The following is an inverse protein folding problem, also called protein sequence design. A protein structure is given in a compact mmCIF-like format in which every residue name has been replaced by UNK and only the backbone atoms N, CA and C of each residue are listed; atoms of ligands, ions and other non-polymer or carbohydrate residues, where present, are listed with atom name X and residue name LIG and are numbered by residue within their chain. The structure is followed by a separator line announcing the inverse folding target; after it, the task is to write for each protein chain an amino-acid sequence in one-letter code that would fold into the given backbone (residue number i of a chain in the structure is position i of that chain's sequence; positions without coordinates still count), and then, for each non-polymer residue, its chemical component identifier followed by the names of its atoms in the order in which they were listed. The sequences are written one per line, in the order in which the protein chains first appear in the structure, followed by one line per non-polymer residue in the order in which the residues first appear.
data_IF_278605524540
#
_entry.id   IF_278605524540
#
_cell.length_a   1.000
_cell.length_b   1.000
_cell.length_c   1.000
_cell.angle_alpha   90.00
_cell.angle_beta   90.00
_cell.angle_gamma   90.00
#
_symmetry.space_group_name_H-M   'P 1'
#
loop_
_entity.id
_entity.type
_entity.pdbx_description
1 polymer ?
#
# COMPACT_ATOMS: atom_id res chain seq x y z
N UNK A 1 -5.17 -15.40 -82.03
CA UNK A 1 -4.39 -14.41 -82.66
C UNK A 1 -4.11 -13.14 -81.68
N UNK A 2 -2.94 -12.65 -81.39
CA UNK A 2 -2.34 -11.14 -80.87
C UNK A 2 -3.84 -11.34 -79.20
N UNK A 3 -3.03 -11.62 -78.22
CA UNK A 3 -1.21 -10.77 -77.85
C UNK A 3 -1.72 -9.60 -76.56
N UNK A 4 -1.63 -9.61 -75.74
CA UNK A 4 -0.83 -8.53 -74.69
C UNK A 4 -0.93 -8.76 -73.37
N UNK A 5 -0.35 -9.67 -72.22
CA UNK A 5 1.11 -8.82 -71.42
C UNK A 5 0.64 -7.63 -71.28
N UNK A 6 0.32 -7.72 -69.21
CA UNK A 6 1.35 -7.18 -68.70
C UNK A 6 0.79 -7.41 -67.20
N UNK A 7 2.12 -7.49 -66.45
CA UNK A 7 2.23 -7.84 -64.80
C UNK A 7 1.01 -7.08 -64.06
N UNK A 8 0.74 -7.80 -62.87
CA UNK A 8 0.86 -7.08 -61.52
C UNK A 8 0.84 -8.23 -60.11
N UNK A 9 1.90 -9.48 -59.71
CA UNK A 9 1.57 -9.98 -58.68
C UNK A 9 2.15 -9.24 -57.99
N UNK A 10 1.61 -8.59 -56.51
CA UNK A 10 1.57 -7.88 -55.78
C UNK A 10 1.08 -7.38 -54.56
N UNK A 11 0.09 -8.21 -54.36
CA UNK A 11 -0.87 -8.12 -52.93
C UNK A 11 -1.17 -8.80 -52.23
N UNK A 12 -0.44 -10.37 -52.37
CA UNK A 12 -0.62 -11.40 -51.52
C UNK A 12 0.64 -11.57 -50.63
N UNK A 13 1.70 -10.60 -50.72
CA UNK A 13 3.23 -10.69 -49.93
C UNK A 13 2.87 -9.61 -48.72
N UNK A 14 1.79 -8.76 -48.23
CA UNK A 14 1.89 -7.93 -47.71
C UNK A 14 1.40 -7.63 -46.11
N UNK A 15 0.30 -9.47 -46.48
CA UNK A 15 -0.05 -9.70 -45.21
C UNK A 15 0.19 -10.70 -44.39
N UNK A 16 1.83 -11.18 -44.67
CA UNK A 16 2.19 -12.52 -44.39
C UNK A 16 3.83 -11.63 -43.68
N UNK A 17 4.12 -10.43 -44.06
CA UNK A 17 5.35 -10.07 -43.37
C UNK A 17 4.95 -9.16 -42.29
N UNK A 18 4.08 -8.66 -42.28
CA UNK A 18 2.90 -8.01 -40.70
C UNK A 18 2.64 -8.73 -39.86
N UNK A 19 2.57 -9.48 -40.04
CA UNK A 19 2.55 -11.06 -38.24
C UNK A 19 3.74 -11.21 -38.05
N UNK A 20 4.93 -11.11 -39.22
CA UNK A 20 6.13 -11.55 -38.55
C UNK A 20 7.00 -10.37 -37.73
N UNK A 21 6.15 -9.18 -38.30
CA UNK A 21 7.68 -7.87 -37.36
C UNK A 21 6.84 -7.44 -36.21
N UNK A 22 5.62 -7.74 -35.47
CA UNK A 22 5.17 -7.49 -33.90
C UNK A 22 6.12 -8.25 -32.90
N UNK A 23 7.20 -9.00 -33.20
CA UNK A 23 8.25 -9.21 -32.15
C UNK A 23 9.47 -8.10 -32.07
N UNK A 24 9.45 -7.43 -33.40
CA UNK A 24 10.55 -6.63 -33.55
C UNK A 24 10.19 -4.97 -33.67
N UNK A 25 9.72 -4.72 -32.98
CA UNK A 25 9.53 -3.10 -32.32
C UNK A 25 9.13 -3.40 -31.00
N UNK A 26 9.36 -4.11 -30.29
CA UNK A 26 9.39 -4.20 -28.89
C UNK A 26 11.01 -4.86 -28.79
N UNK A 27 12.24 -4.48 -29.20
CA UNK A 27 13.51 -4.81 -29.00
C UNK A 27 14.40 -3.86 -28.70
N UNK A 28 14.14 -2.48 -28.77
CA UNK A 28 14.81 -1.06 -29.12
C UNK A 28 14.57 -0.25 -27.98
N UNK A 29 13.72 -0.32 -27.55
CA UNK A 29 14.02 0.09 -25.58
C UNK A 29 14.46 -0.83 -25.14
N UNK A 30 15.35 -1.50 -24.80
CA UNK A 30 16.03 -1.87 -23.94
C UNK A 30 16.30 -0.90 -22.71
N UNK A 31 15.18 -0.51 -22.11
CA UNK A 31 15.63 -0.39 -20.21
C UNK A 31 16.52 -1.41 -19.61
N UNK A 32 17.45 -1.27 -19.12
CA UNK A 32 18.31 -2.36 -18.93
C UNK A 32 17.24 -3.11 -18.04
N UNK A 33 17.08 -4.39 -17.66
CA UNK A 33 16.36 -5.13 -17.10
C UNK A 33 17.73 -5.13 -15.59
N UNK A 34 17.41 -4.38 -14.31
CA UNK A 34 17.74 -5.07 -13.54
C UNK A 34 18.05 -6.00 -13.08
N UNK A 35 18.67 -7.23 -13.91
CA UNK A 35 18.85 -7.98 -13.47
C UNK A 35 19.79 -7.49 -12.65
N UNK A 36 19.96 -7.38 -10.91
CA UNK A 36 20.35 -7.50 -10.03
C UNK A 36 20.68 -9.11 -10.02
N UNK A 37 21.27 -10.00 -10.61
CA UNK A 37 22.77 -10.38 -9.66
C UNK A 37 22.42 -10.11 -8.62
N UNK A 38 22.64 -11.35 -7.48
CA UNK A 38 22.95 -10.23 -6.55
C UNK A 38 23.87 -10.21 -6.18
N UNK A 39 24.39 -8.79 -5.80
CA UNK A 39 25.34 -7.86 -5.71
C UNK A 39 25.29 -8.63 -4.31
N UNK A 40 26.43 -9.46 -4.19
CA UNK A 40 26.90 -9.26 -2.93
C UNK A 40 27.32 -8.09 -2.79
N UNK A 41 26.33 -7.37 -1.63
CA UNK A 41 26.33 -6.02 -1.13
C UNK A 41 27.55 -6.49 -0.13
N UNK A 42 28.90 -6.38 0.13
CA UNK A 42 29.69 -6.26 0.80
C UNK A 42 29.35 -5.56 1.96
N UNK A 43 29.04 -6.35 3.48
CA UNK A 43 28.19 -5.52 4.76
C UNK A 43 28.46 -4.05 5.08
N UNK A 44 27.40 -3.49 4.51
CA UNK A 44 26.94 -1.85 4.36
C UNK A 44 26.54 -1.98 5.80
N UNK A 45 27.71 -1.67 7.01
CA UNK A 45 27.50 -1.78 8.04
C UNK A 45 27.16 -0.22 8.29
N UNK A 46 25.46 -0.72 9.06
CA UNK A 46 24.75 0.29 9.18
C UNK A 46 25.57 1.38 10.23
N UNK A 47 26.89 1.96 10.36
CA UNK A 47 27.34 2.64 11.12
C UNK A 47 26.59 3.80 11.72
N UNK A 48 26.52 3.41 13.20
CA UNK A 48 26.00 4.05 14.14
C UNK A 48 26.23 6.09 14.17
N UNK A 49 25.07 6.25 14.08
CA UNK A 49 25.21 7.83 14.80
C UNK A 49 24.05 8.53 14.59
N UNK A 50 23.20 8.38 13.11
CA UNK A 50 22.15 9.46 12.44
C UNK A 50 20.68 9.17 13.24
N UNK A 51 20.17 10.10 13.26
CA UNK A 51 18.77 10.03 13.34
C UNK A 51 17.85 9.40 13.03
N UNK A 52 18.09 8.57 11.84
CA UNK A 52 17.14 7.56 11.40
C UNK A 52 17.56 6.45 11.86
N UNK A 53 18.83 5.93 12.00
CA UNK A 53 19.41 4.79 12.74
C UNK A 53 19.00 4.68 14.15
N UNK A 54 18.93 5.51 14.89
CA UNK A 54 18.15 5.99 16.28
C UNK A 54 16.63 5.28 16.33
N UNK A 55 16.14 6.38 15.65
CA UNK A 55 14.53 5.99 15.48
C UNK A 55 14.11 4.10 14.90
N UNK A 56 14.70 4.13 13.79
CA UNK A 56 14.70 2.56 13.65
C UNK A 56 15.15 1.52 14.87
N UNK A 57 16.16 1.57 15.46
CA UNK A 57 16.46 1.01 16.58
C UNK A 57 15.29 1.26 18.10
N UNK A 58 14.68 2.58 17.96
CA UNK A 58 14.02 3.02 19.14
C UNK A 58 12.41 2.12 18.59
N UNK A 59 12.04 2.08 17.37
CA UNK A 59 11.44 1.23 17.09
C UNK A 59 10.76 -0.30 17.08
N UNK A 60 12.52 -0.88 17.52
CA UNK A 60 12.83 -2.22 17.91
C UNK A 60 12.88 -3.23 16.49
N UNK A 61 13.15 -1.85 15.38
CA UNK A 61 13.21 -2.41 13.98
C UNK A 61 15.02 -2.73 13.82
N UNK A 62 15.24 -3.81 13.80
CA UNK A 62 16.60 -4.49 13.77
C UNK A 62 16.59 -5.05 12.21
N UNK A 63 17.02 -4.12 11.16
CA UNK A 63 17.13 -4.73 9.66
C UNK A 63 18.28 -5.19 9.82
N UNK A 64 18.24 -6.31 9.76
CA UNK A 64 19.47 -7.03 9.53
C UNK A 64 20.14 -6.97 7.87
N UNK A 65 18.93 -7.55 7.06
CA UNK A 65 18.46 -7.30 5.84
C UNK A 65 18.07 -6.13 5.35
N UNK A 66 18.17 -5.62 3.88
CA UNK A 66 17.64 -4.90 3.41
C UNK A 66 16.39 -5.03 2.26
N UNK A 67 15.73 -6.21 2.44
CA UNK A 67 14.35 -6.82 1.75
C UNK A 67 13.50 -7.03 3.01
N UNK A 68 12.60 -7.16 2.76
CA UNK A 68 11.22 -7.55 3.73
C UNK A 68 10.99 -9.21 4.01
N UNK A 69 11.86 -10.00 2.55
CA UNK A 69 11.33 -11.18 2.65
C UNK A 69 12.82 -11.50 3.13
N UNK A 70 13.07 -12.64 4.25
CA UNK A 70 14.23 -12.77 4.99
C UNK A 70 14.36 -14.49 4.59
N UNK A 71 15.43 -14.81 4.17
CA UNK A 71 15.71 -15.98 3.71
C UNK A 71 16.24 -16.34 5.15
N UNK A 72 15.76 -17.16 6.05
CA UNK A 72 16.70 -17.59 7.59
C UNK A 72 17.17 -18.64 6.73
N UNK A 73 18.64 -18.52 7.05
CA UNK A 73 19.46 -19.82 7.23
C UNK A 73 19.27 -20.84 8.61
N UNK A 74 19.76 -21.73 8.40
CA UNK A 74 19.00 -22.67 10.04
C UNK A 74 19.19 -22.34 10.96
N UNK A 75 20.57 -21.44 11.35
CA UNK A 75 20.42 -20.89 12.53
C UNK A 75 20.05 -19.39 13.12
N UNK A 76 19.12 -18.78 12.55
CA UNK A 76 18.65 -17.57 13.08
C UNK A 76 17.05 -18.38 12.92
N UNK A 77 16.48 -19.06 14.83
CA UNK A 77 15.44 -19.10 14.73
C UNK A 77 14.84 -18.08 16.18
N UNK A 78 15.19 -16.94 15.57
CA UNK A 78 14.82 -15.76 16.04
C UNK A 78 13.13 -14.70 16.04
N UNK A 79 12.30 -16.10 15.92
CA UNK A 79 10.69 -15.45 15.88
C UNK A 79 10.13 -15.42 17.06
N UNK A 80 9.87 -13.64 17.49
CA UNK A 80 9.40 -13.41 18.15
C UNK A 80 7.80 -13.89 18.26
N UNK A 81 7.55 -13.77 20.24
CA UNK A 81 6.37 -14.53 20.56
C UNK A 81 5.24 -14.08 19.29
N UNK A 82 3.67 -15.12 19.81
CA UNK A 82 3.00 -14.40 19.27
C UNK A 82 2.19 -13.49 19.56
N UNK A 83 1.52 -12.38 19.24
CA UNK A 83 0.50 -11.17 19.77
C UNK A 83 1.46 -9.66 19.41
N UNK A 84 0.76 -8.78 19.85
CA UNK A 84 1.83 -7.21 19.36
C UNK A 84 3.03 -6.91 19.85
N UNK A 85 3.78 -6.76 19.63
CA UNK A 85 5.06 -6.08 20.39
C UNK A 85 4.94 -4.54 19.74
N UNK A 86 4.51 -3.47 20.66
CA UNK A 86 4.75 -2.23 20.44
C UNK A 86 5.24 -1.59 21.31
N UNK A 87 5.68 0.10 20.95
CA UNK A 87 6.60 0.90 22.01
C UNK A 87 6.10 2.25 21.95
N UNK A 88 5.87 2.91 22.94
CA UNK A 88 5.33 4.66 22.58
C UNK A 88 6.20 5.00 22.41
N UNK A 89 6.43 5.96 21.32
CA UNK A 89 7.01 6.75 20.71
C UNK A 89 7.88 7.73 21.40
N UNK A 90 8.49 8.78 20.78
CA UNK A 90 9.41 10.04 21.49
C UNK A 90 9.71 10.59 20.37
N UNK A 91 8.96 11.69 19.87
CA UNK A 91 9.55 12.19 18.48
C UNK A 91 9.96 13.89 19.37
N UNK A 92 10.96 14.23 19.23
CA UNK A 92 11.35 15.71 18.99
C UNK A 92 10.62 16.41 17.83
N UNK A 93 9.32 17.17 18.32
CA UNK A 93 8.40 17.77 17.63
C UNK A 93 8.63 19.41 18.13
N UNK A 94 8.80 19.99 16.86
CA UNK A 94 8.94 21.40 16.53
C UNK A 94 7.60 21.70 16.38
N UNK A 95 7.39 23.26 17.07
CA UNK A 95 5.78 24.04 16.68
C UNK A 95 4.54 23.52 16.54
N UNK A 96 3.83 23.63 17.68
CA UNK A 96 2.65 23.11 17.78
C UNK A 96 1.48 24.51 18.52
N UNK A 97 0.30 24.75 17.79
CA UNK A 97 -0.73 25.47 18.32
C UNK A 97 -1.41 25.62 19.53
N UNK A 98 -1.05 24.04 20.29
CA UNK A 98 -1.72 24.46 21.43
C UNK A 98 -1.02 23.11 21.91
N UNK A 99 -0.70 23.28 23.52
CA UNK A 99 -0.64 22.71 24.66
C UNK A 99 -0.45 21.10 24.87
N UNK A 100 -0.75 20.02 23.45
CA UNK A 100 -0.71 18.91 23.99
C UNK A 100 1.23 18.55 23.68
N UNK A 101 1.64 17.83 24.12
CA UNK A 101 3.03 17.14 23.91
C UNK A 101 2.75 16.06 22.96
N UNK A 102 3.82 15.56 22.26
CA UNK A 102 3.49 14.02 21.72
C UNK A 102 3.23 12.99 22.52
N UNK A 103 4.29 13.02 23.54
CA UNK A 103 4.24 12.23 24.94
C UNK A 103 2.24 11.92 25.25
N UNK A 104 1.65 12.85 25.03
CA UNK A 104 0.31 13.11 25.71
C UNK A 104 -0.87 12.20 24.67
N UNK A 105 -0.17 11.93 23.20
CA UNK A 105 -0.87 11.26 22.26
C UNK A 105 -1.23 9.76 22.18
N UNK A 106 -0.73 9.02 23.38
CA UNK A 106 -0.57 7.53 23.39
C UNK A 106 -0.50 6.90 21.67
N UNK A 107 1.06 6.64 21.51
CA UNK A 107 1.79 7.08 20.28
C UNK A 107 2.28 6.00 20.43
N UNK A 108 2.19 5.00 19.23
CA UNK A 108 2.75 3.60 19.21
C UNK A 108 2.72 3.25 18.26
N UNK A 109 4.07 2.61 17.99
CA UNK A 109 4.71 2.00 16.86
C UNK A 109 4.81 0.25 17.12
N UNK A 110 4.94 -0.93 16.07
CA UNK A 110 5.22 -2.11 16.77
C UNK A 110 4.64 -2.85 15.32
N UNK A 111 5.08 -3.88 15.85
CA UNK A 111 5.00 -5.18 14.82
C UNK A 111 3.71 -6.28 15.32
N UNK A 112 2.78 -6.84 14.69
CA UNK A 112 1.83 -7.65 14.90
C UNK A 112 2.24 -9.18 14.06
N UNK A 113 2.41 -10.55 14.84
CA UNK A 113 2.45 -11.99 14.45
C UNK A 113 1.23 -12.14 13.60
N UNK A 114 1.18 -12.46 12.47
CA UNK A 114 -0.27 -13.05 11.80
C UNK A 114 -0.45 -14.27 12.56
N UNK A 115 -1.62 -14.77 12.61
CA UNK A 115 -1.60 -16.25 13.16
C UNK A 115 -1.88 -17.00 12.45
N UNK A 116 -2.27 -16.95 10.97
CA UNK A 116 -2.23 -17.91 9.45
C UNK A 116 -1.01 -17.64 8.89
N UNK A 117 0.23 -17.31 9.23
CA UNK A 117 1.57 -17.00 8.65
C UNK A 117 2.78 -17.81 8.89
N UNK A 118 3.87 -17.81 8.81
CA UNK A 118 4.91 -18.55 8.96
C UNK A 118 5.81 -17.69 9.75
N UNK A 119 6.07 -16.12 9.38
CA UNK A 119 6.78 -15.53 9.96
C UNK A 119 6.65 -14.32 9.53
N UNK A 120 5.18 -13.86 9.05
CA UNK A 120 4.69 -12.71 8.59
C UNK A 120 4.87 -11.27 10.06
N UNK A 121 5.34 -10.56 10.11
CA UNK A 121 5.22 -9.56 10.88
C UNK A 121 4.41 -7.82 10.27
N UNK A 122 3.34 -8.14 11.01
CA UNK A 122 2.87 -6.64 10.05
C UNK A 122 3.13 -5.00 10.91
N UNK A 123 3.80 -4.35 10.60
CA UNK A 123 4.30 -2.95 10.91
C UNK A 123 2.78 -1.83 11.15
N UNK A 124 3.20 -1.18 12.31
CA UNK A 124 2.26 -0.09 12.06
C UNK A 124 2.39 1.11 13.25
N UNK A 125 1.83 2.09 12.86
CA UNK A 125 1.96 3.25 13.60
C UNK A 125 0.62 3.68 14.29
N UNK A 126 0.61 3.97 15.26
CA UNK A 126 -1.16 4.41 16.15
C UNK A 126 -0.61 5.65 16.41
N UNK A 127 -1.66 6.78 16.24
CA UNK A 127 -1.96 7.85 17.20
C UNK A 127 -3.41 7.86 17.88
N UNK A 128 -3.63 8.28 19.10
CA UNK A 128 -4.53 8.54 19.63
C UNK A 128 -5.22 10.17 18.97
N UNK A 129 -6.22 10.81 19.54
CA UNK A 129 -6.71 12.19 18.90
C UNK A 129 -6.15 13.00 19.70
N UNK A 130 -5.98 14.12 19.58
CA UNK A 130 -5.37 15.29 19.51
C UNK A 130 -6.52 16.25 20.34
N UNK A 131 -7.68 15.65 19.99
CA UNK A 131 -9.32 16.40 20.45
C UNK A 131 -9.38 15.94 22.02
N UNK A 132 -9.28 17.20 22.71
CA UNK A 132 -9.18 17.63 23.72
C UNK A 132 -10.53 16.93 24.58
N UNK A 133 -11.33 16.82 23.97
CA UNK A 133 -13.00 16.74 24.22
C UNK A 133 -13.20 14.98 24.89
N UNK A 134 -12.42 14.53 24.37
CA UNK A 134 -12.77 13.04 24.41
C UNK A 134 -11.72 11.96 23.80
N UNK A 135 -10.45 12.19 24.08
CA UNK A 135 -9.48 11.15 22.90
C UNK A 135 -10.19 9.62 22.94
N UNK A 136 -10.74 9.26 24.18
CA UNK A 136 -11.36 7.88 24.11
C UNK A 136 -12.36 7.50 23.20
N UNK A 137 -13.24 8.63 22.90
CA UNK A 137 -14.88 8.45 22.66
C UNK A 137 -14.07 8.94 20.98
N UNK A 138 -13.03 9.12 20.41
CA UNK A 138 -12.63 9.73 18.72
C UNK A 138 -12.69 8.04 18.33
N UNK A 139 -13.41 8.52 17.18
CA UNK A 139 -13.40 7.07 16.16
C UNK A 139 -11.80 6.51 15.86
N UNK A 140 -12.01 5.24 15.43
CA UNK A 140 -10.69 4.01 15.30
C UNK A 140 -10.82 4.31 13.60
N UNK A 141 -9.63 5.11 13.26
CA UNK A 141 -9.52 5.25 11.78
C UNK A 141 -8.32 4.32 11.64
N UNK A 142 -8.57 3.31 9.96
CA UNK A 142 -7.35 2.38 9.71
C UNK A 142 -6.82 3.50 8.49
N UNK A 143 -5.82 3.90 8.11
CA UNK A 143 -5.32 3.93 6.66
C UNK A 143 -4.39 3.66 6.42
N UNK A 144 -4.79 3.10 4.96
CA UNK A 144 -4.30 2.19 3.83
C UNK A 144 -3.73 2.85 2.76
N UNK A 145 -2.41 2.91 2.43
CA UNK A 145 -1.86 3.69 1.19
C UNK A 145 -2.04 2.23 0.06
N UNK A 146 -1.57 3.13 -1.31
CA UNK A 146 -2.15 1.69 -2.38
C UNK A 146 -0.65 1.09 -3.11
N UNK A 147 -0.26 1.52 -4.35
CA UNK A 147 0.74 0.98 -4.90
C UNK A 147 0.16 -0.18 -5.93
N UNK A 148 0.15 -1.30 -5.67
CA UNK A 148 -0.11 -2.02 -4.43
C UNK A 148 1.68 -1.60 -3.90
N UNK A 149 1.69 -2.04 -2.67
CA UNK A 149 3.12 -1.97 -1.62
C UNK A 149 3.92 -1.02 -1.34
N UNK A 150 3.31 0.40 -1.31
CA UNK A 150 3.69 1.64 -0.80
C UNK A 150 3.50 1.82 1.07
N UNK A 151 4.72 2.36 1.55
CA UNK A 151 4.38 2.23 3.13
C UNK A 151 3.39 2.94 2.99
N UNK A 152 2.51 2.83 4.69
CA UNK A 152 1.51 4.11 5.13
C UNK A 152 1.97 5.18 5.75
N UNK A 153 3.36 5.03 5.50
CA UNK A 153 4.69 5.79 6.58
C UNK A 153 4.82 7.11 5.71
N UNK A 154 4.28 7.10 4.07
CA UNK A 154 4.00 7.89 2.77
C UNK A 154 2.89 8.92 3.76
N UNK A 155 1.50 8.39 3.63
CA UNK A 155 0.16 9.33 4.23
C UNK A 155 0.90 9.96 6.18
N UNK A 156 1.76 9.23 6.89
CA UNK A 156 1.83 9.35 8.26
C UNK A 156 2.63 10.71 8.01
N UNK A 157 3.76 10.84 6.86
CA UNK A 157 4.27 11.88 6.94
C UNK A 157 4.56 13.04 5.74
N UNK A 158 3.45 12.84 4.94
CA UNK A 158 3.44 13.62 3.54
C UNK A 158 1.97 14.22 3.12
N UNK A 159 0.80 13.58 4.10
CA UNK A 159 -0.13 13.48 3.72
C UNK A 159 -1.24 13.99 5.09
N UNK A 160 -2.01 12.85 5.80
CA UNK A 160 -2.95 13.55 6.55
C UNK A 160 -2.33 12.80 7.86
N UNK A 161 -1.33 12.78 8.33
CA UNK A 161 -0.49 12.34 9.78
C UNK A 161 -0.24 13.32 10.54
N UNK A 162 -0.13 13.22 11.70
CA UNK A 162 0.04 14.48 12.86
C UNK A 162 1.41 15.38 12.58
N UNK A 163 1.94 14.98 11.73
CA UNK A 163 3.44 15.36 11.40
C UNK A 163 3.71 15.66 9.96
N UNK A 164 4.60 16.73 9.71
CA UNK A 164 5.16 16.68 8.15
C UNK A 164 6.49 16.71 9.07
N UNK A 165 7.63 16.01 7.54
CA UNK A 165 9.02 16.43 7.83
C UNK A 165 9.30 17.72 6.72
N UNK A 166 10.21 18.48 8.06
CA UNK A 166 10.71 19.72 7.47
C UNK A 166 12.10 19.66 6.48
N UNK A 167 12.71 20.88 5.84
CA UNK A 167 13.91 20.50 5.13
C UNK A 167 15.11 19.90 5.86
N UNK A 168 14.31 20.32 7.10
CA UNK A 168 16.21 19.70 8.05
C UNK A 168 15.97 17.91 8.87
N UNK A 169 14.91 17.60 7.89
CA UNK A 169 14.64 16.33 8.44
C UNK A 169 14.25 16.11 10.28
N UNK A 170 13.44 16.65 10.56
CA UNK A 170 12.96 17.24 11.74
C UNK A 170 11.36 16.92 11.52
N UNK A 171 10.80 16.98 12.89
CA UNK A 171 9.30 16.62 12.67
C UNK A 171 8.55 17.79 13.01
N UNK A 172 7.36 18.68 12.27
CA UNK A 172 6.70 19.72 12.62
C UNK A 172 5.09 19.15 13.24
N UNK A 173 4.60 19.94 13.43
CA UNK A 173 3.32 19.61 13.63
C UNK A 173 1.95 19.72 11.82
N UNK A 174 1.06 19.17 12.15
CA UNK A 174 0.57 18.84 11.23
C UNK A 174 -1.14 19.77 11.35
N UNK A 175 -0.95 20.57 11.05
CA UNK A 175 -2.43 21.79 11.69
C UNK A 175 -3.60 21.21 11.23
N UNK A 176 -3.34 20.22 10.30
CA UNK A 176 -4.60 19.46 9.60
C UNK A 176 -4.76 18.12 9.53
N UNK A 177 -3.79 17.25 10.76
CA UNK A 177 -3.58 15.95 10.57
C UNK A 177 -5.08 15.41 11.06
N UNK A 178 -5.37 14.42 11.07
CA UNK A 178 -6.93 13.14 10.87
C UNK A 178 -7.08 13.09 12.46
N UNK A 179 -5.36 13.03 13.31
CA UNK A 179 -5.54 12.92 14.20
C UNK A 179 -6.52 13.58 15.50
N UNK A 180 -6.51 14.91 14.65
CA UNK A 180 -7.57 16.17 15.63
C UNK A 180 -8.64 15.51 15.68
N UNK A 181 -9.36 14.78 14.77
CA UNK A 181 -10.51 13.63 15.54
C UNK A 181 -10.85 12.58 15.58
N UNK A 182 -9.71 12.14 15.25
CA UNK A 182 -9.43 10.43 15.06
C UNK A 182 -8.26 9.60 16.07
N UNK A 183 -8.75 8.48 16.42
CA UNK A 183 -7.57 7.74 16.47
C UNK A 183 -7.22 6.58 15.46
N UNK A 184 -6.00 7.00 14.84
CA UNK A 184 -5.40 6.55 13.36
C UNK A 184 -4.59 5.99 13.66
N UNK A 185 -4.44 4.90 12.63
CA UNK A 185 -3.93 3.22 11.94
C UNK A 185 -3.20 3.64 11.24
N UNK A 186 -2.00 3.67 11.37
CA UNK A 186 -0.88 3.48 9.14
C UNK A 186 -0.32 2.58 9.40
N UNK A 187 -0.80 1.16 8.85
CA UNK A 187 -0.26 -0.15 8.73
C UNK A 187 0.06 -0.42 7.19
N UNK A 188 1.47 -0.64 7.28
CA UNK A 188 2.09 -1.14 6.21
C UNK A 188 1.35 -2.10 6.09
N UNK A 189 1.05 -2.71 4.23
CA UNK A 189 0.13 -4.00 3.64
C UNK A 189 0.92 -3.84 2.34
N UNK A 190 0.64 -5.16 1.53
CA UNK A 190 0.25 -6.20 2.76
C UNK A 190 1.83 -6.75 3.36
N UNK A 191 1.72 -8.27 3.48
CA UNK A 191 3.18 -8.25 3.99
C UNK A 191 4.54 -8.07 2.86
N UNK A 192 5.73 -7.60 3.19
CA UNK A 192 6.61 -7.19 2.18
C UNK A 192 6.65 -5.66 1.95
N UNK A 193 5.61 -4.85 2.53
CA UNK A 193 5.34 -3.90 2.33
C UNK A 193 5.86 -2.90 3.30
N UNK A 194 7.03 -1.73 3.33
CA UNK A 194 7.54 -0.99 4.58
C UNK A 194 8.33 -1.03 5.37
N UNK A 195 7.84 -1.51 6.33
CA UNK A 195 8.59 -2.35 7.65
C UNK A 195 7.73 -3.70 7.98
N UNK A 196 6.74 -3.79 7.44
CA UNK A 196 5.86 -5.07 7.39
C UNK A 196 7.08 -6.42 6.90
N UNK A 197 7.32 -7.34 7.23
CA UNK A 197 8.20 -8.29 6.46
C UNK A 197 7.81 -10.07 6.95
N UNK A 198 8.30 -10.43 6.23
CA UNK A 198 8.19 -12.37 6.49
C UNK A 198 9.69 -12.80 6.49
N UNK A 199 9.36 -14.17 7.56
CA UNK A 199 10.75 -15.21 6.76
C UNK A 199 10.49 -16.15 6.02
N UNK A 200 8.92 -15.95 5.35
CA UNK A 200 8.43 -17.00 4.27
C UNK A 200 7.71 -16.58 3.27
N UNK A 201 8.45 -16.68 1.86
CA UNK A 201 7.57 -16.11 0.11
C UNK A 201 6.00 -16.51 0.42
N UNK A 202 5.57 -17.73 1.66
CA UNK A 202 4.40 -18.46 1.20
C UNK A 202 3.42 -17.12 1.96
N UNK A 203 3.89 -16.49 2.60
CA UNK A 203 3.66 -14.94 3.41
C UNK A 203 2.61 -14.04 2.56
N UNK A 204 3.51 -13.73 1.06
CA UNK A 204 3.14 -13.07 0.75
C UNK A 204 1.56 -12.69 -0.20
N UNK A 205 0.56 -11.71 0.03
CA UNK A 205 -0.61 -11.75 -0.40
C UNK A 205 -0.22 -11.73 -1.78
N UNK A 206 -1.31 -12.53 -2.97
CA UNK A 206 -1.52 -11.93 -4.40
C UNK A 206 -2.77 -11.71 -4.97
N UNK A 207 -3.88 -11.55 -3.83
CA UNK A 207 -5.10 -11.09 -3.80
C UNK A 207 -5.63 -10.36 -2.81
N UNK A 208 -6.66 -9.80 -2.59
CA UNK A 208 -7.54 -9.26 -1.68
C UNK A 208 -8.25 -10.09 -0.76
N UNK A 209 -8.30 -11.40 -0.85
CA UNK A 209 -8.93 -12.19 0.30
C UNK A 209 -7.89 -12.48 1.09
N UNK A 210 -6.69 -12.55 0.48
CA UNK A 210 -5.40 -13.03 1.51
C UNK A 210 -5.23 -11.32 2.22
N UNK A 211 -5.35 -10.35 1.09
CA UNK A 211 -4.71 -9.37 2.01
C UNK A 211 -6.05 -8.54 3.03
N UNK A 212 -7.21 -9.21 2.48
CA UNK A 212 -8.76 -8.65 3.82
C UNK A 212 -8.38 -9.59 4.78
N UNK A 213 -7.65 -10.98 4.46
CA UNK A 213 -7.76 -11.61 5.65
C UNK A 213 -6.41 -11.46 6.94
N UNK A 214 -5.85 -10.81 6.58
CA UNK A 214 -4.41 -10.32 7.18
C UNK A 214 -4.63 -9.25 8.05
N UNK A 215 -5.29 -8.14 7.24
CA UNK A 215 -6.04 -6.88 8.06
C UNK A 215 -6.96 -7.29 9.25
N UNK A 216 -7.86 -8.33 8.59
CA UNK A 216 -8.86 -8.60 9.78
C UNK A 216 -8.05 -9.16 10.81
N UNK A 217 -6.94 -9.96 10.87
CA UNK A 217 -6.45 -10.79 11.73
C UNK A 217 -5.97 -9.65 13.13
N UNK A 218 -4.59 -8.95 11.79
CA UNK A 218 -4.31 -7.49 12.53
C UNK A 218 -5.20 -6.70 13.20
N UNK A 219 -6.37 -6.40 13.06
CA UNK A 219 -7.44 -5.38 13.82
C UNK A 219 -8.09 -6.58 14.75
N UNK A 220 -8.36 -7.82 15.06
CA UNK A 220 -8.72 -8.61 15.86
C UNK A 220 -7.50 -8.52 17.01
N UNK A 221 -6.15 -8.57 16.67
CA UNK A 221 -5.29 -8.33 17.90
C UNK A 221 -5.03 -6.53 18.41
N UNK A 222 -5.03 -6.19 17.13
CA UNK A 222 -5.05 -4.51 18.01
C UNK A 222 -6.12 -3.94 18.82
N UNK A 223 -7.17 -4.46 18.42
CA UNK A 223 -8.29 -4.27 19.48
C UNK A 223 -8.81 -5.34 20.66
N UNK A 224 -7.44 -6.14 20.72
CA UNK A 224 -7.40 -7.12 21.77
C UNK A 224 -6.65 -6.28 22.53
N UNK A 225 -5.53 -6.18 22.13
CA UNK A 225 -4.16 -5.21 22.80
C UNK A 225 -4.36 -3.92 23.18
N UNK A 226 -5.49 -3.40 23.04
CA UNK A 226 -6.19 -1.64 23.15
C UNK A 226 -7.53 -1.82 23.00
N UNK A 227 -8.42 -2.67 24.57
CA UNK A 227 -9.82 -2.82 24.33
C UNK A 227 -10.60 -1.76 24.58
N UNK A 228 -10.01 -0.51 25.02
CA UNK A 228 -10.69 0.71 25.05
C UNK A 228 -10.94 1.27 23.88
N UNK A 229 -10.63 0.81 22.84
CA UNK A 229 -11.01 1.64 21.58
C UNK A 229 -12.03 0.15 20.77
N UNK A 230 -12.66 -0.73 21.48
CA UNK A 230 -13.43 -1.72 20.97
C UNK A 230 -14.77 -1.31 20.61
N UNK A 231 -15.25 -0.46 21.09
CA UNK A 231 -16.40 0.33 21.16
C UNK A 231 -17.10 0.92 20.42
N UNK A 232 -15.45 1.97 19.96
CA UNK A 232 -15.38 3.09 19.12
C UNK A 232 -15.89 3.23 17.58
N UNK A 233 -16.31 4.13 17.23
CA UNK A 233 -16.88 3.83 15.38
C UNK A 233 -15.25 3.42 15.41
N UNK A 234 -15.75 3.00 14.01
CA UNK A 234 -14.31 2.36 13.47
C UNK A 234 -14.82 2.60 11.58
N UNK A 235 -13.69 3.22 10.98
CA UNK A 235 -13.83 3.51 9.74
C UNK A 235 -12.40 2.83 9.07
N UNK A 236 -12.71 2.33 7.66
CA UNK A 236 -11.67 2.00 6.66
C UNK A 236 -11.31 2.68 6.06
N UNK A 237 -10.35 3.46 5.63
CA UNK A 237 -9.66 4.27 4.63
C UNK A 237 -8.48 4.42 4.17
N UNK A 238 -8.35 5.26 2.93
CA UNK A 238 -7.15 4.94 2.66
C UNK A 238 -7.32 5.25 0.63
N UNK A 239 -6.54 5.17 -0.03
CA UNK A 239 -6.06 6.26 -1.39
C UNK A 239 -5.49 4.77 -2.39
N UNK A 240 -5.63 5.25 -4.17
CA UNK A 240 -5.05 4.70 -4.87
C UNK A 240 -5.66 2.96 -5.02
N UNK A 241 -4.84 2.50 -4.66
CA UNK A 241 -4.90 0.73 -4.96
C UNK A 241 -5.86 0.41 -4.00
N UNK A 242 -5.42 1.04 -2.83
CA UNK A 242 -6.58 1.30 -1.81
C UNK A 242 -8.15 0.91 -2.23
N UNK A 243 -8.35 1.56 -3.19
CA UNK A 243 -10.03 1.46 -3.88
C UNK A 243 -10.15 -0.62 -3.84
N UNK A 244 -9.02 -1.20 -3.91
CA UNK A 244 -9.45 -2.53 -3.90
C UNK A 244 -9.32 -3.28 -2.73
N UNK A 245 -8.33 -2.77 -1.37
CA UNK A 245 -8.19 -3.21 -0.23
C UNK A 245 -9.50 -2.72 0.47
N UNK A 246 -9.69 -1.79 0.62
CA UNK A 246 -10.73 -0.83 1.03
C UNK A 246 -11.98 -1.82 1.46
N UNK A 247 -12.72 -2.39 0.22
CA UNK A 247 -13.87 -2.93 -0.09
C UNK A 247 -14.02 -4.12 0.78
N UNK A 248 -12.41 -4.48 0.16
CA UNK A 248 -12.05 -6.28 0.95
C UNK A 248 -12.48 -6.25 2.13
N UNK A 249 -11.53 -5.69 3.12
CA UNK A 249 -11.89 -5.42 4.45
C UNK A 249 -12.84 -5.21 4.47
N UNK A 250 -13.87 -4.25 4.69
CA UNK A 250 -15.01 -3.50 4.64
C UNK A 250 -16.19 -5.12 4.98
N UNK A 251 -15.96 -5.79 3.69
CA UNK A 251 -16.46 -7.18 2.94
C UNK A 251 -16.02 -7.71 4.83
N UNK A 252 -14.67 -8.16 4.54
CA UNK A 252 -14.48 -9.29 5.52
C UNK A 252 -15.11 -8.66 7.16
N UNK A 253 -14.69 -7.53 7.36
CA UNK A 253 -15.42 -7.33 9.26
C UNK A 253 -16.55 -7.21 9.11
N UNK A 254 -17.92 -7.21 7.93
CA UNK A 254 -19.02 -7.18 7.74
C UNK A 254 -19.20 -8.95 8.27
N UNK A 255 -18.74 -9.66 7.39
CA UNK A 255 -18.58 -11.04 7.55
C UNK A 255 -18.26 -11.72 8.60
N UNK A 256 -17.49 -11.14 9.19
CA UNK A 256 -16.68 -11.44 10.86
C UNK A 256 -17.75 -11.28 11.67
N UNK A 257 -18.14 -10.02 11.89
CA UNK A 257 -19.34 -10.30 12.38
C UNK A 257 -20.50 -10.30 12.57
N UNK A 258 -21.22 -10.59 11.21
CA UNK A 258 -22.40 -11.59 11.20
C UNK A 258 -22.18 -12.72 11.85
N UNK A 259 -21.05 -13.30 11.51
CA UNK A 259 -20.38 -15.09 11.93
C UNK A 259 -20.17 -14.99 13.53
N UNK A 260 -20.32 -13.64 14.11
CA UNK A 260 -19.69 -13.13 15.74
C UNK A 260 -18.30 -14.06 15.68
N UNK A 261 -17.52 -13.71 14.65
CA UNK A 261 -15.63 -14.71 14.23
C UNK A 261 -14.97 -13.43 15.53
N UNK A 262 -14.53 -13.87 15.90
CA UNK A 262 -13.78 -12.98 16.83
C UNK A 262 -14.46 -11.56 18.18
N UNK A 263 -13.54 -10.29 17.93
CA UNK A 263 -14.44 -9.39 18.70
C UNK A 263 -14.93 -8.54 17.66
N UNK A 264 -16.16 -7.92 17.76
CA UNK A 264 -17.01 -7.33 17.23
C UNK A 264 -16.29 -5.86 16.95
N UNK A 265 -16.07 -5.59 15.44
CA UNK A 265 -15.20 -4.28 15.09
C UNK A 265 -16.95 -3.34 14.83
N UNK A 266 -16.73 -2.02 15.91
CA UNK A 266 -18.37 -1.18 15.03
C UNK A 266 -17.95 -0.28 13.85
N UNK A 267 -17.81 -1.27 12.96
CA UNK A 267 -17.68 -0.88 11.10
C UNK A 267 -18.97 0.37 10.97
N UNK A 268 -18.37 1.43 10.78
CA UNK A 268 -19.40 2.56 10.81
C UNK A 268 -19.32 3.15 8.66
N UNK A 269 -18.26 2.70 8.47
CA UNK A 269 -18.12 3.63 7.20
C UNK A 269 -17.14 3.41 6.49
N UNK A 270 -16.37 3.30 5.13
CA UNK A 270 -14.88 3.43 4.77
C UNK A 270 -15.19 4.87 3.45
N UNK A 271 -14.06 4.99 3.34
CA UNK A 271 -13.66 6.53 2.68
C UNK A 271 -12.78 6.10 1.38
N UNK A 272 -12.56 6.15 0.31
CA UNK A 272 -11.57 5.61 -0.56
C UNK A 272 -11.19 6.79 -1.47
N UNK A 273 -10.13 7.57 -1.13
CA UNK A 273 -9.53 8.73 -2.00
C UNK A 273 -8.60 8.37 -3.57
N UNK A 274 -9.31 8.88 -4.50
CA UNK A 274 -8.65 8.41 -5.81
C UNK A 274 -8.49 7.03 -6.55
N UNK A 275 -9.42 5.99 -5.96
CA UNK A 275 -9.11 4.58 -5.68
C UNK A 275 -9.23 4.13 -7.17
N UNK A 276 -8.42 3.26 -7.29
CA UNK A 276 -8.83 2.31 -8.48
C UNK A 276 -9.61 1.27 -8.22
N UNK A 277 -10.69 1.09 -8.18
CA UNK A 277 -11.96 0.16 -7.48
C UNK A 277 -12.94 -0.34 -8.99
N UNK A 278 -13.39 -0.17 -9.67
CA UNK A 278 -13.53 -0.30 -11.05
C UNK A 278 -12.83 -0.33 -12.61
N UNK A 279 -11.66 -1.14 -13.03
CA UNK A 279 -11.05 -0.86 -14.03
C UNK A 279 -11.80 -0.95 -14.98
N UNK A 280 -13.04 -1.24 -15.27
CA UNK A 280 -13.51 -1.30 -16.54
C UNK A 280 -14.18 -0.22 -17.28
N UNK A 281 -14.73 0.42 -15.91
CA UNK A 281 -15.43 2.11 -16.04
C UNK A 281 -14.17 2.65 -16.20
N UNK A 282 -13.24 2.66 -15.19
CA UNK A 282 -12.12 3.90 -14.93
C UNK A 282 -10.96 4.02 -15.66
N UNK A 283 -10.49 3.05 -17.00
CA UNK A 283 -9.95 2.69 -17.88
C UNK A 283 -10.31 4.02 -19.31
N UNK A 284 -11.66 3.45 -19.54
CA UNK A 284 -12.21 4.57 -20.46
C UNK A 284 -12.36 5.90 -20.35
N UNK A 285 -12.10 6.36 -18.93
CA UNK A 285 -11.60 7.82 -19.00
C UNK A 285 -10.57 8.58 -18.73
N UNK A 286 -9.33 7.62 -19.75
CA UNK A 286 -7.99 8.10 -19.29
C UNK A 286 -7.67 9.15 -20.40
N UNK A 287 -8.23 8.73 -21.89
CA UNK A 287 -8.05 9.58 -23.11
C UNK A 287 -8.90 10.36 -23.09
N UNK A 288 -10.40 10.57 -22.55
CA UNK A 288 -11.29 11.39 -22.06
C UNK A 288 -10.38 13.04 -21.37
N UNK A 289 -9.98 12.44 -19.91
CA UNK A 289 -9.79 12.96 -19.25
C UNK A 289 -8.47 13.77 -20.15
N UNK A 290 -7.79 13.05 -20.48
CA UNK A 290 -6.33 13.36 -21.26
C UNK A 290 -6.65 14.49 -22.11
N UNK A 291 -7.68 14.62 -23.25
CA UNK A 291 -7.77 15.38 -23.88
C UNK A 291 -8.45 16.78 -23.17
N UNK A 292 -9.07 16.53 -22.58
CA UNK A 292 -9.98 17.83 -21.78
C UNK A 292 -9.28 18.00 -20.69
N UNK A 293 -8.02 17.95 -20.45
CA UNK A 293 -6.69 18.63 -19.89
C UNK A 293 -6.29 18.95 -20.47
N UNK A 294 -6.07 18.74 -21.97
CA UNK A 294 -4.81 19.26 -22.64
C UNK A 294 -3.47 19.07 -22.81
N UNK A 295 -3.63 17.86 -22.07
CA UNK A 295 -2.02 16.83 -22.17
C UNK A 295 -2.05 16.35 -23.11
N UNK A 296 -3.15 15.63 -24.35
CA UNK A 296 -3.05 15.36 -25.52
C UNK A 296 -3.73 16.05 -26.60
N UNK A 297 -3.44 15.44 -27.96
CA UNK A 297 -4.10 16.36 -28.77
C UNK A 297 -5.01 15.41 -29.44
N UNK A 298 -6.12 15.87 -30.27
CA UNK A 298 -7.49 15.01 -30.90
C UNK A 298 -7.14 13.83 -31.45
N UNK A 299 -5.85 13.88 -32.28
CA UNK A 299 -5.26 12.85 -32.63
C UNK A 299 -4.68 11.93 -31.82
N UNK A 300 -3.87 11.94 -30.95
CA UNK A 300 -3.63 11.25 -29.79
C UNK A 300 -5.11 10.55 -28.95
N UNK A 301 -6.02 11.16 -28.74
CA UNK A 301 -7.24 10.95 -28.26
C UNK A 301 -7.85 9.75 -29.05
N UNK A 302 -8.10 10.28 -30.42
CA UNK A 302 -8.72 9.09 -31.48
C UNK A 302 -8.11 7.52 -32.00
N UNK A 303 -6.71 8.10 -30.97
CA UNK A 303 -5.68 6.38 -31.12
C UNK A 303 -6.16 5.84 -30.13
N UNK A 304 -6.16 6.36 -29.04
CA UNK A 304 -6.47 6.02 -27.72
C UNK A 304 -7.49 5.19 -27.63
N UNK A 305 -8.92 6.13 -27.87
CA UNK A 305 -10.10 5.58 -27.52
C UNK A 305 -10.38 4.17 -28.85
N UNK A 306 -9.94 4.26 -30.22
CA UNK A 306 -9.61 2.88 -30.80
C UNK A 306 -9.48 1.51 -29.78
N UNK A 307 -8.66 1.62 -28.79
CA UNK A 307 -8.28 0.90 -27.73
C UNK A 307 -8.72 0.43 -26.97
N UNK A 308 -10.02 1.17 -26.39
CA UNK A 308 -10.66 1.17 -24.98
C UNK A 308 -11.66 0.07 -25.22
N UNK A 309 -12.01 -0.51 -26.24
CA UNK A 309 -13.40 -1.23 -26.37
C UNK A 309 -12.20 -3.02 -26.02
N UNK A 310 -11.43 -2.90 -26.73
CA UNK A 310 -10.42 -4.11 -26.35
C UNK A 310 -9.74 -3.97 -24.78
N UNK A 311 -9.11 -3.33 -24.37
CA UNK A 311 -9.01 -3.01 -22.78
C UNK A 311 -10.25 -3.57 -21.83
N UNK A 312 -11.48 -2.85 -22.17
CA UNK A 312 -12.98 -3.08 -21.66
C UNK A 312 -12.90 -5.01 -21.61
N UNK A 313 -13.03 -5.24 -22.50
CA UNK A 313 -13.45 -6.45 -23.04
C UNK A 313 -12.20 -7.85 -22.34
N UNK A 314 -11.00 -7.48 -22.46
CA UNK A 314 -10.30 -7.77 -21.90
C UNK A 314 -10.02 -7.94 -20.19
N UNK A 315 -10.51 -6.29 -19.58
CA UNK A 315 -10.86 -6.77 -18.17
C UNK A 315 -12.44 -7.43 -17.73
N UNK A 316 -12.93 -7.52 -18.36
CA UNK A 316 -14.65 -8.67 -18.42
C UNK A 316 -13.67 -10.20 -18.44
N UNK A 317 -13.14 -10.34 -19.26
CA UNK A 317 -12.38 -12.03 -19.56
C UNK A 317 -11.72 -12.25 -18.33
N UNK A 318 -11.15 -11.31 -17.63
CA UNK A 318 -10.37 -11.55 -16.39
C UNK A 318 -11.33 -12.12 -15.11
N UNK A 319 -11.00 -13.65 -14.87
CA UNK A 319 -11.77 -14.35 -14.23
C UNK A 319 -11.17 -13.92 -12.91
N UNK A 320 -11.71 -13.14 -11.40
CA UNK A 320 -11.47 -13.39 -10.64
C UNK A 320 -11.63 -14.32 -9.65
#
# INVERSE_FOLDING_TARGET
MASFSSSSSSVVTSYVLLLLLLPLVAASLRYPAAATSPRKNSNGNVGGGGQAARLIRSLNLFPKHGSNVIVLNDDENDLPAAGITEKKLSFNVTGGAGGESVEELGHYAGYYSLPRTIGARMFYFFFESRSSVNKSKAPVVIWLTGGPGCSSSLALFYENGPFHITDSLGLQWNDYGWDQASNILFVDQPIGTGFSYTTSESDIRRNETGVSNDLYDFLQEFFKGHPQFVNNDFYVTGESYAGHYIPALASRIYRGNKNNEGIHINLKGFAIGNGLTDPEIQYRAYPEFALATQLITQSDHDTLAQLVPTCQSSIKACVL
#
